data_IF_578435191298
#
_entry.id   IF_578435191298
#
_cell.length_a   1.000
_cell.length_b   1.000
_cell.length_c   1.000
_cell.angle_alpha   90.00
_cell.angle_beta   90.00
_cell.angle_gamma   90.00
#
_symmetry.space_group_name_H-M   'P 1'
#
loop_
_entity.id
_entity.type
_entity.pdbx_description
1 polymer ?
#
# COMPACT_ATOMS: atom_id res chain seq x y z
N UNK A 1 5.24 -23.23 34.39
CA UNK A 1 5.73 -22.98 34.73
C UNK A 1 5.23 -23.12 34.22
N UNK A 2 5.57 -23.10 34.55
CA UNK A 2 4.01 -22.59 34.49
C UNK A 2 4.26 -22.29 34.40
N UNK A 3 4.95 -22.21 34.06
CA UNK A 3 4.31 -21.53 34.29
C UNK A 3 4.21 -21.62 33.40
N UNK A 4 4.91 -22.25 31.95
CA UNK A 4 3.97 -21.80 31.83
C UNK A 4 3.59 -21.77 32.26
N UNK A 5 4.47 -21.73 32.32
CA UNK A 5 3.47 -21.20 33.50
C UNK A 5 2.73 -20.82 33.70
N UNK A 6 1.81 -20.89 34.42
CA UNK A 6 0.28 -20.49 34.63
C UNK A 6 0.37 -19.20 33.82
N UNK A 7 1.33 -18.50 34.24
CA UNK A 7 1.53 -17.05 33.58
C UNK A 7 1.67 -16.80 32.40
N UNK A 8 2.61 -17.72 31.71
CA UNK A 8 3.00 -17.87 30.27
C UNK A 8 1.55 -18.15 29.75
N UNK A 9 0.84 -19.07 30.59
CA UNK A 9 -0.27 -19.70 29.10
C UNK A 9 -1.42 -18.41 29.36
N UNK A 10 -1.34 -17.68 30.80
CA UNK A 10 -2.22 -16.49 30.62
C UNK A 10 -2.05 -15.99 29.98
N UNK A 11 -0.79 -15.43 29.24
CA UNK A 11 0.01 -14.36 28.85
C UNK A 11 -0.18 -14.49 27.22
N UNK A 12 -0.57 -16.21 26.93
CA UNK A 12 -0.95 -16.66 25.95
C UNK A 12 -2.52 -16.44 25.44
N UNK A 13 -3.40 -16.79 26.42
CA UNK A 13 -4.56 -16.68 26.44
C UNK A 13 -4.64 -15.08 26.24
N UNK A 14 -3.85 -14.13 26.76
CA UNK A 14 -4.54 -12.37 26.72
C UNK A 14 -3.96 -12.03 25.36
N UNK A 15 -2.74 -12.80 25.01
CA UNK A 15 -2.50 -12.69 23.90
C UNK A 15 -3.61 -12.98 22.41
N UNK A 16 -4.07 -14.39 22.77
CA UNK A 16 -5.18 -14.75 21.76
C UNK A 16 -6.47 -13.74 21.97
N UNK A 17 -6.62 -13.38 22.94
CA UNK A 17 -8.08 -12.56 22.93
C UNK A 17 -7.57 -10.83 23.03
N UNK A 18 -6.63 -10.25 23.85
CA UNK A 18 -6.60 -8.91 23.53
C UNK A 18 -5.18 -8.57 22.96
N UNK A 19 -4.30 -9.23 22.74
CA UNK A 19 -2.96 -8.53 21.84
C UNK A 19 -2.62 -8.67 20.61
N UNK A 20 -3.73 -9.74 20.02
CA UNK A 20 -3.84 -9.91 18.90
C UNK A 20 -4.32 -8.48 17.89
N UNK A 21 -5.68 -7.88 19.18
CA UNK A 21 -5.67 -6.87 18.38
C UNK A 21 -4.89 -5.68 18.48
N UNK A 22 -3.85 -5.48 19.31
CA UNK A 22 -3.25 -4.92 19.68
C UNK A 22 -1.96 -4.96 18.88
N UNK A 23 -1.61 -6.22 18.19
CA UNK A 23 -0.80 -6.41 16.95
C UNK A 23 -1.17 -6.15 15.61
N UNK A 24 -2.20 -6.14 15.39
CA UNK A 24 -3.11 -5.69 14.07
C UNK A 24 -2.79 -4.19 14.37
N UNK A 25 -3.21 -3.91 15.38
CA UNK A 25 -3.43 -1.82 15.55
C UNK A 25 -1.91 -1.40 15.31
N UNK A 26 -0.90 -2.10 16.04
CA UNK A 26 1.01 -1.79 15.51
C UNK A 26 1.20 -2.10 14.14
N UNK A 27 0.53 -3.24 13.54
CA UNK A 27 0.77 -3.25 12.21
C UNK A 27 0.18 -2.76 10.94
N UNK A 28 -0.64 -1.34 11.42
CA UNK A 28 -0.99 -0.10 10.74
C UNK A 28 -0.45 0.87 11.04
N UNK A 29 0.80 1.04 11.64
CA UNK A 29 1.48 2.15 12.03
C UNK A 29 2.35 2.94 10.88
N UNK A 30 2.36 4.21 10.80
CA UNK A 30 3.29 4.30 9.23
C UNK A 30 4.17 3.90 9.01
N UNK A 31 5.23 3.63 9.94
CA UNK A 31 5.79 3.01 9.99
C UNK A 31 5.70 1.83 8.98
N UNK A 32 5.08 1.14 9.51
CA UNK A 32 4.70 -0.42 8.79
C UNK A 32 4.01 -0.83 7.66
N UNK A 33 4.51 0.56 6.99
CA UNK A 33 3.83 0.85 5.52
C UNK A 33 5.35 0.95 4.56
N UNK A 34 6.12 0.93 5.54
CA UNK A 34 7.62 0.52 4.66
C UNK A 34 7.31 -1.09 3.79
N UNK A 35 8.05 -1.41 2.60
CA UNK A 35 7.72 -2.28 2.00
C UNK A 35 6.45 -2.79 1.28
N UNK A 36 5.68 -2.26 1.44
CA UNK A 36 4.25 -2.49 1.05
C UNK A 36 4.14 -1.49 -0.24
N UNK A 37 3.71 -2.20 -1.31
CA UNK A 37 3.13 -1.14 -2.19
C UNK A 37 1.92 -1.05 -2.33
N UNK A 38 1.97 0.18 -2.42
CA UNK A 38 0.72 1.46 -2.47
C UNK A 38 0.91 2.07 -3.72
N UNK A 39 -0.43 2.65 -3.50
CA UNK A 39 -1.28 4.09 -4.42
C UNK A 39 -0.87 5.25 -3.18
N UNK A 40 -0.17 6.27 -3.78
CA UNK A 40 0.07 7.52 -3.12
C UNK A 40 -0.79 8.18 -4.31
N UNK A 41 -1.63 9.19 -3.18
CA UNK A 41 -2.16 10.52 -3.69
C UNK A 41 -1.31 11.78 -3.41
N UNK A 42 -0.92 12.20 -4.36
CA UNK A 42 -0.15 13.62 -3.81
C UNK A 42 -1.34 15.05 -4.07
N UNK A 43 -0.55 15.95 -3.72
CA UNK A 43 -1.36 17.67 -3.60
C UNK A 43 -0.90 17.73 -5.24
N UNK A 44 0.13 17.89 -5.61
CA UNK A 44 0.40 18.93 -6.97
C UNK A 44 0.63 18.07 -7.92
N UNK A 45 1.47 16.51 -7.63
CA UNK A 45 2.17 15.79 -8.44
C UNK A 45 1.70 14.76 -8.92
N UNK A 46 0.25 14.60 -9.03
CA UNK A 46 -0.66 13.06 -9.86
C UNK A 46 -0.92 12.02 -8.06
N UNK A 47 -1.00 11.22 -8.91
CA UNK A 47 -0.83 9.95 -8.75
C UNK A 47 -0.19 8.62 -8.74
N UNK A 48 0.50 8.24 -8.10
CA UNK A 48 1.48 6.97 -7.76
C UNK A 48 1.59 5.47 -7.23
N UNK A 49 2.01 4.66 -8.05
CA UNK A 49 1.74 3.18 -7.55
C UNK A 49 3.64 3.37 -7.58
N UNK A 50 3.61 2.34 -6.18
CA UNK A 50 5.12 1.91 -6.18
C UNK A 50 5.40 1.25 -4.50
N UNK A 51 6.20 0.89 -4.11
CA UNK A 51 6.89 0.31 -2.92
C UNK A 51 7.52 1.41 -2.08
N UNK A 52 7.33 1.44 -0.91
CA UNK A 52 8.04 2.83 0.03
C UNK A 52 8.91 1.86 0.69
N UNK A 53 9.99 2.29 -0.02
CA UNK A 53 11.17 2.56 0.75
C UNK A 53 11.10 3.17 2.04
N UNK A 54 10.93 4.07 2.30
CA UNK A 54 11.48 4.68 2.87
C UNK A 54 10.73 5.96 3.29
N UNK A 55 10.12 6.34 4.91
CA UNK A 55 8.73 7.42 4.94
C UNK A 55 8.86 7.96 6.28
N UNK A 56 9.13 8.94 6.03
CA UNK A 56 8.93 10.05 7.39
C UNK A 56 8.16 11.54 6.92
N UNK A 57 7.12 11.29 7.99
CA UNK A 57 6.04 12.29 7.92
C UNK A 57 5.12 12.22 6.76
N UNK A 58 5.13 12.69 5.58
CA UNK A 58 4.30 12.72 4.56
C UNK A 58 5.23 12.57 3.49
N UNK A 59 6.63 12.62 3.53
CA UNK A 59 7.47 12.41 2.57
C UNK A 59 8.17 11.03 2.49
N UNK A 60 7.90 10.32 1.26
CA UNK A 60 7.93 9.44 0.83
C UNK A 60 9.01 8.86 -0.09
N UNK A 61 9.92 7.84 0.00
CA UNK A 61 10.78 7.60 -1.48
C UNK A 61 10.28 5.82 -1.47
N UNK A 62 9.43 6.04 -2.92
CA UNK A 62 8.99 5.31 -3.60
C UNK A 62 10.23 4.18 -4.63
N UNK A 63 10.18 2.96 -4.30
CA UNK A 63 10.95 1.86 -5.37
C UNK A 63 9.97 1.48 -6.62
N UNK A 64 10.51 1.70 -7.98
CA UNK A 64 9.86 0.66 -9.10
C UNK A 64 8.55 1.48 -9.15
N UNK A 65 8.66 3.13 -9.34
CA UNK A 65 7.92 3.54 -8.96
C UNK A 65 6.54 3.89 -10.43
N UNK A 66 5.21 3.64 -10.60
CA UNK A 66 4.51 4.04 -11.91
C UNK A 66 3.79 5.05 -11.79
N UNK A 67 4.01 6.41 -12.81
CA UNK A 67 2.99 7.12 -12.68
C UNK A 67 1.35 7.41 -12.82
N UNK A 68 0.59 6.90 -12.59
CA UNK A 68 -0.91 6.81 -13.00
C UNK A 68 -1.21 8.02 -13.70
N UNK A 69 -1.40 8.26 -14.83
CA UNK A 69 -1.10 9.21 -15.19
C UNK A 69 -2.54 9.66 -15.64
N UNK A 70 -3.64 9.08 -16.03
CA UNK A 70 -4.72 9.19 -16.65
C UNK A 70 -5.50 6.79 -15.97
N UNK A 71 -6.18 6.74 -14.94
CA UNK A 71 -6.57 6.20 -14.40
C UNK A 71 -7.91 5.62 -14.49
N UNK A 72 -8.62 4.62 -14.81
CA UNK A 72 -9.74 4.04 -14.42
C UNK A 72 -10.03 3.17 -13.48
N UNK A 73 -10.84 2.88 -13.19
CA UNK A 73 -10.60 1.41 -11.73
C UNK A 73 -11.19 -0.01 -13.11
N UNK A 74 -10.70 -0.82 -12.47
CA UNK A 74 -11.40 -2.52 -13.32
C UNK A 74 -12.70 -2.71 -13.34
N UNK A 75 -13.29 -2.27 -12.07
CA UNK A 75 -14.63 -2.26 -12.37
C UNK A 75 -15.48 -1.69 -12.45
N UNK A 76 -15.16 -0.56 -12.86
CA UNK A 76 -15.94 0.76 -13.37
C UNK A 76 -16.20 1.56 -11.94
N UNK A 77 -15.83 1.71 -11.18
CA UNK A 77 -16.11 2.30 -10.14
C UNK A 77 -15.27 4.01 -10.21
N UNK A 78 -15.24 4.36 -9.16
CA UNK A 78 -15.03 5.93 -9.19
C UNK A 78 -14.04 6.30 -8.47
N UNK A 79 -13.43 5.63 -7.11
CA UNK A 79 -12.31 6.07 -6.89
C UNK A 79 -11.06 5.06 -6.50
N UNK A 80 -9.84 5.75 -5.63
CA UNK A 80 -8.13 4.88 -6.04
C UNK A 80 -8.87 4.05 -5.21
N UNK A 81 -9.77 3.86 -4.09
CA UNK A 81 -10.05 2.95 -3.17
C UNK A 81 -10.09 1.74 -3.91
N UNK A 82 -10.79 1.64 -4.99
CA UNK A 82 -11.27 0.58 -5.48
C UNK A 82 -9.86 0.20 -7.18
N UNK A 83 -9.13 1.33 -7.05
CA UNK A 83 -7.74 0.84 -8.16
C UNK A 83 -7.11 -0.27 -7.22
N UNK A 84 -6.86 0.62 -5.43
CA UNK A 84 -6.03 0.02 -4.93
C UNK A 84 -6.80 -1.88 -4.38
N UNK A 85 -7.66 -1.88 -4.84
CA UNK A 85 -8.17 -3.09 -4.47
C UNK A 85 -8.29 -4.25 -5.27
N UNK A 86 -8.63 -3.70 -6.37
CA UNK A 86 -8.73 -4.45 -7.90
C UNK A 86 -8.37 -3.77 -9.32
N UNK A 87 -7.59 -2.86 -9.09
CA UNK A 87 -6.78 -2.41 -10.22
C UNK A 87 -7.24 -1.20 -11.00
N UNK A 88 -6.50 -1.51 -12.39
CA UNK A 88 -7.10 -0.27 -13.22
C UNK A 88 -7.76 -1.19 -14.49
N UNK A 89 -8.51 -0.42 -14.97
CA UNK A 89 -8.72 -0.53 -16.32
C UNK A 89 -8.16 -0.77 -17.29
N UNK A 90 -8.41 -1.22 -18.95
CA UNK A 90 -7.44 -1.48 -19.58
C UNK A 90 -6.96 -0.06 -20.52
N UNK A 91 -7.81 0.94 -20.58
CA UNK A 91 -7.35 1.68 -20.96
C UNK A 91 -7.07 2.91 -20.14
N UNK A 92 -6.48 2.45 -18.39
CA UNK A 92 -5.86 3.45 -18.33
C UNK A 92 -4.42 3.70 -18.89
N UNK A 93 -4.28 5.17 -18.30
CA UNK A 93 -2.56 4.82 -19.21
C UNK A 93 -1.73 5.50 -17.77
N UNK A 94 -0.72 4.30 -17.55
CA UNK A 94 0.35 3.92 -16.71
C UNK A 94 2.05 4.67 -17.55
N UNK A 95 2.40 5.18 -16.73
CA UNK A 95 4.19 5.49 -17.61
C UNK A 95 4.87 4.49 -17.00
N UNK A 96 5.91 4.61 -17.30
CA UNK A 96 6.85 3.63 -17.39
C UNK A 96 7.26 3.53 -15.41
N UNK A 97 7.97 2.69 -15.43
CA UNK A 97 8.36 2.81 -14.38
C UNK A 97 10.22 3.27 -13.59
N UNK A 98 10.26 4.06 -12.84
CA UNK A 98 11.13 4.98 -12.39
C UNK A 98 12.18 4.47 -10.85
N UNK A 99 12.94 3.54 -11.20
CA UNK A 99 13.54 3.27 -9.71
C UNK A 99 13.24 3.89 -8.34
N UNK A 100 13.43 4.91 -8.41
CA UNK A 100 12.94 5.52 -7.27
C UNK A 100 12.54 6.82 -7.68
N UNK A 101 11.62 7.11 -6.25
CA UNK A 101 10.94 8.52 -6.62
C UNK A 101 10.67 9.18 -5.23
N UNK A 102 10.89 10.56 -4.93
CA UNK A 102 10.49 11.07 -3.69
C UNK A 102 9.10 12.13 -4.13
N UNK A 103 8.18 12.14 -3.02
CA UNK A 103 7.00 12.27 -2.82
C UNK A 103 6.04 12.56 -1.44
N UNK A 104 5.81 13.84 -1.90
CA UNK A 104 4.79 14.15 -0.57
C UNK A 104 2.91 13.84 -0.71
N UNK A 105 3.08 12.52 0.52
CA UNK A 105 1.75 12.01 0.32
C UNK A 105 0.83 12.65 0.66
N UNK A 106 -0.26 12.74 0.48
CA UNK A 106 -1.44 13.47 1.20
C UNK A 106 -2.25 12.23 1.01
N UNK A 107 -2.46 10.81 0.41
CA UNK A 107 -2.92 9.78 0.65
C UNK A 107 -2.21 8.90 0.55
N UNK A 108 -1.83 7.52 1.22
CA UNK A 108 -1.49 6.16 0.96
C UNK A 108 -1.98 5.28 1.08
N UNK A 109 -2.62 4.34 0.10
CA UNK A 109 -3.63 3.48 0.17
C UNK A 109 -2.61 1.90 -0.23
N UNK A 110 -2.97 0.96 0.71
CA UNK A 110 -2.47 -0.25 0.15
C UNK A 110 -2.88 -1.52 -0.64
N UNK A 111 -2.24 -1.61 -1.75
CA UNK A 111 -2.64 -2.10 -2.65
C UNK A 111 -2.83 -3.73 -2.03
N UNK A 112 -3.64 -4.36 -2.51
CA UNK A 112 -4.37 -5.56 -2.68
C UNK A 112 -3.55 -6.71 -3.81
N UNK A 113 -3.03 -7.80 -3.43
CA UNK A 113 -2.35 -8.46 -4.35
C UNK A 113 -3.38 -8.86 -5.70
N UNK A 114 -4.43 -8.80 -5.70
CA UNK A 114 -4.69 -8.48 -7.21
C UNK A 114 -4.49 -6.98 -7.66
N UNK A 115 -4.67 -6.06 -7.08
CA UNK A 115 -4.49 -4.69 -7.60
C UNK A 115 -2.36 -4.69 -7.96
N UNK A 116 -1.87 -5.07 -7.40
CA UNK A 116 -0.02 -5.13 -7.82
C UNK A 116 -0.61 -6.20 -9.12
N UNK A 117 -0.80 -7.63 -9.11
CA UNK A 117 -0.55 -7.89 -10.34
C UNK A 117 -1.27 -7.11 -11.72
N UNK A 118 -2.13 -6.60 -11.42
CA UNK A 118 -2.87 -5.66 -12.48
C UNK A 118 -2.23 -4.46 -12.91
N UNK A 119 -1.47 -3.76 -11.60
CA UNK A 119 -0.95 -2.59 -12.28
C UNK A 119 0.51 -2.98 -12.56
N UNK A 120 1.21 -4.02 -12.29
CA UNK A 120 2.79 -3.95 -12.87
C UNK A 120 2.65 -4.90 -13.87
N UNK A 121 1.40 -5.32 -14.25
CA UNK A 121 1.15 -5.94 -15.92
C UNK A 121 0.62 -4.90 -16.75
N UNK A 122 0.22 -3.88 -16.44
CA UNK A 122 0.23 -3.07 -17.63
C UNK A 122 1.35 -2.04 -18.14
N UNK A 123 1.05 -2.48 -19.15
CA UNK A 123 1.61 -1.42 -20.72
C UNK A 123 2.08 -0.58 -20.32
N UNK A 124 3.74 0.07 -20.61
CA UNK A 124 3.45 1.79 -20.92
C UNK A 124 2.73 2.48 -21.93
N UNK A 125 2.48 3.11 -21.64
CA UNK A 125 1.18 4.02 -22.41
C UNK A 125 2.49 4.71 -23.05
N UNK A 126 2.43 4.88 -24.33
CA UNK A 126 2.90 5.48 -25.59
C UNK A 126 1.84 6.18 -26.45
N UNK A 127 2.05 8.13 -26.45
CA UNK A 127 1.74 8.35 -27.09
C UNK A 127 1.59 8.40 -28.50
#
# INVERSE_FOLDING_TARGET
MSNLTPEIALMLLQVLSGKQAQQTTEQFKPSSLIGKKVIIRTYAAGVHYGEILEKEGKEVILKDSRRLWYWKTANKGISLSEVANEGLANDSKVCEAVPLIWLEAVEIIVCSDISIKNIESQNVYKA
#
